data_IF_532456217604
#
_entry.id   IF_532456217604
#
_cell.length_a   1.000
_cell.length_b   1.000
_cell.length_c   1.000
_cell.angle_alpha   90.00
_cell.angle_beta   90.00
_cell.angle_gamma   90.00
#
_symmetry.space_group_name_H-M   'P 1'
#
loop_
_entity.id
_entity.type
_entity.pdbx_description
1 polymer ?
#
# COMPACT_ATOMS: atom_id res chain seq x y z
N UNK A 1 -27.28 11.19 4.50
CA UNK A 1 -26.40 10.65 5.71
C UNK A 1 -24.99 11.97 5.87
N UNK A 2 -24.39 11.97 5.17
CA UNK A 2 -23.36 12.75 4.60
C UNK A 2 -23.58 14.70 5.00
N UNK A 3 -24.72 14.73 4.96
CA UNK A 3 -25.11 16.67 5.13
C UNK A 3 -25.27 16.45 6.52
N UNK A 4 -25.97 15.50 7.59
CA UNK A 4 -25.84 15.84 9.23
C UNK A 4 -24.30 15.83 9.46
N UNK A 5 -23.77 15.00 8.99
CA UNK A 5 -22.32 14.82 9.37
C UNK A 5 -21.37 16.17 9.28
N UNK A 6 -21.30 16.43 7.88
CA UNK A 6 -20.75 17.77 7.26
C UNK A 6 -21.31 18.78 7.57
N UNK A 7 -22.59 19.40 7.02
CA UNK A 7 -23.03 20.52 7.13
C UNK A 7 -23.18 21.03 8.38
N UNK A 8 -23.97 20.49 9.37
CA UNK A 8 -24.36 20.34 10.72
C UNK A 8 -23.50 20.45 11.94
N UNK A 9 -22.81 19.30 11.80
CA UNK A 9 -21.82 18.71 13.00
C UNK A 9 -20.51 18.91 12.88
N UNK A 10 -19.20 18.90 12.01
CA UNK A 10 -18.56 18.58 11.51
C UNK A 10 -17.82 19.82 9.88
N UNK A 11 -18.59 21.31 9.99
CA UNK A 11 -18.41 22.18 9.37
C UNK A 11 -17.70 23.66 9.64
N UNK A 12 -17.01 22.93 11.04
CA UNK A 12 -16.34 24.18 11.63
C UNK A 12 -17.14 25.04 12.57
N UNK A 13 -18.15 25.08 12.65
CA UNK A 13 -19.14 26.58 13.70
C UNK A 13 -19.18 25.55 14.71
N UNK A 14 -19.34 24.63 15.05
CA UNK A 14 -19.95 23.62 16.19
C UNK A 14 -19.08 23.18 17.23
N UNK A 15 -17.50 22.55 16.36
CA UNK A 15 -17.10 21.63 17.12
C UNK A 15 -15.63 22.15 16.70
N UNK A 16 -14.43 21.68 17.69
CA UNK A 16 -13.10 22.09 17.12
C UNK A 16 -12.49 21.34 16.03
N UNK A 17 -13.03 20.52 15.35
CA UNK A 17 -12.41 19.57 13.92
C UNK A 17 -13.33 20.27 12.66
N UNK A 18 -12.91 20.71 11.85
CA UNK A 18 -13.05 21.15 10.50
C UNK A 18 -12.46 20.00 9.51
N UNK A 19 -13.68 18.73 9.59
CA UNK A 19 -13.35 17.35 9.00
C UNK A 19 -13.69 17.97 7.23
N UNK A 20 -14.25 18.45 7.17
CA UNK A 20 -14.46 19.09 5.40
C UNK A 20 -13.17 19.43 4.77
N UNK A 21 -12.60 20.11 5.83
CA UNK A 21 -11.14 20.40 5.53
C UNK A 21 -10.14 19.31 4.94
N UNK A 22 -10.28 17.83 5.93
CA UNK A 22 -9.42 16.59 5.43
C UNK A 22 -10.06 16.32 3.96
N UNK A 23 -11.00 16.02 3.63
CA UNK A 23 -11.42 16.32 1.73
C UNK A 23 -11.23 17.17 0.82
N UNK A 24 -11.03 18.20 1.45
CA UNK A 24 -11.09 19.52 0.59
C UNK A 24 -9.65 19.51 0.30
N UNK A 25 -9.35 18.75 -0.24
CA UNK A 25 -7.38 18.90 -0.86
C UNK A 25 -7.36 18.17 -2.06
N UNK A 26 -6.28 19.06 -2.95
CA UNK A 26 -6.39 18.95 -4.35
C UNK A 26 -6.13 17.34 -5.06
N UNK A 27 -5.46 16.76 -3.68
CA UNK A 27 -4.73 15.28 -4.43
C UNK A 27 -5.96 14.45 -4.86
N UNK A 28 -5.95 13.11 -4.05
CA UNK A 28 -6.54 12.08 -4.33
C UNK A 28 -7.41 12.16 -2.56
N UNK A 29 -9.07 12.08 -2.59
CA UNK A 29 -9.75 11.89 -1.39
C UNK A 29 -11.11 10.80 -1.55
N UNK A 30 -11.44 10.39 -0.46
CA UNK A 30 -12.58 8.98 -1.23
C UNK A 30 -14.11 9.70 -1.46
N UNK A 31 -14.19 9.59 -2.10
CA UNK A 31 -15.43 10.61 -3.02
C UNK A 31 -16.57 10.73 -1.61
N UNK A 32 -16.57 11.28 -0.47
CA UNK A 32 -17.82 11.32 0.27
C UNK A 32 -18.67 12.61 -0.07
N UNK A 33 -18.70 12.99 -1.44
CA UNK A 33 -18.80 14.48 -1.85
C UNK A 33 -19.36 14.25 -3.25
N UNK A 34 -20.74 13.34 -3.72
CA UNK A 34 -21.54 13.89 -4.62
C UNK A 34 -22.29 13.79 -3.99
N UNK A 35 -22.70 15.69 -3.64
CA UNK A 35 -23.55 15.93 -2.86
C UNK A 35 -25.18 15.54 -2.90
N UNK A 36 -25.65 14.87 -2.24
CA UNK A 36 -27.37 13.90 -2.37
C UNK A 36 -27.37 13.41 -4.00
N UNK A 37 -26.49 13.13 -4.99
CA UNK A 37 -26.88 12.06 -6.04
C UNK A 37 -27.03 10.99 -5.29
N UNK A 38 -25.98 10.55 -4.67
CA UNK A 38 -25.66 9.33 -3.81
C UNK A 38 -26.04 8.97 -2.48
N UNK A 39 -26.88 10.10 -2.35
CA UNK A 39 -27.34 9.66 -0.33
C UNK A 39 -28.42 8.80 -0.25
N UNK A 40 -29.17 8.76 -1.38
CA UNK A 40 -30.01 7.69 -1.62
C UNK A 40 -29.71 6.07 -1.37
N UNK A 41 -28.01 5.96 -1.88
CA UNK A 41 -27.73 4.87 -2.10
C UNK A 41 -27.19 4.05 -1.28
N UNK A 42 -27.45 4.75 -0.14
CA UNK A 42 -26.72 3.90 1.39
C UNK A 42 -27.53 3.02 2.10
N UNK A 43 -27.67 2.56 2.20
CA UNK A 43 -28.25 1.46 3.35
C UNK A 43 -27.93 0.94 4.30
N UNK A 44 -28.13 1.08 5.27
CA UNK A 44 -27.14 0.34 6.65
C UNK A 44 -27.79 -1.34 6.62
N UNK A 45 -28.18 -2.00 5.72
CA UNK A 45 -28.42 -3.23 5.74
C UNK A 45 -28.51 -3.25 4.15
N UNK A 46 -27.18 -3.18 3.23
CA UNK A 46 -26.98 -3.19 2.18
C UNK A 46 -25.86 -4.44 2.22
N UNK A 47 -25.82 -5.41 1.77
CA UNK A 47 -25.44 -6.57 1.02
C UNK A 47 -23.76 -6.28 0.75
N UNK A 48 -22.72 -6.38 1.40
CA UNK A 48 -21.41 -5.87 1.14
C UNK A 48 -20.96 -7.52 0.72
N UNK A 49 -19.62 -7.33 0.11
CA UNK A 49 -18.84 -6.18 -0.77
C UNK A 49 -19.97 -5.71 -1.70
N UNK A 50 -19.90 -4.15 -1.94
CA UNK A 50 -21.41 -3.95 -2.91
C UNK A 50 -20.50 -3.89 -4.40
N UNK A 51 -21.90 -4.23 -5.34
CA UNK A 51 -21.29 -4.40 -6.57
C UNK A 51 -20.93 -2.67 -7.44
N UNK A 52 -20.23 -2.82 -8.29
CA UNK A 52 -19.49 -1.92 -8.31
C UNK A 52 -20.59 -0.46 -8.96
N UNK A 53 -21.03 -1.02 -9.70
CA UNK A 53 -22.53 0.31 -9.94
C UNK A 53 -23.02 1.31 -8.75
N UNK A 54 -22.97 0.40 -7.45
CA UNK A 54 -23.67 0.83 -6.56
C UNK A 54 -22.19 1.28 -5.28
N UNK A 55 -21.32 1.00 -5.30
CA UNK A 55 -20.34 1.24 -4.27
C UNK A 55 -20.74 3.23 -4.45
N UNK A 56 -20.03 3.66 -3.01
CA UNK A 56 -20.15 4.80 -2.65
C UNK A 56 -19.16 4.60 -1.29
N UNK A 57 -18.61 6.33 -0.72
CA UNK A 57 -18.01 6.20 0.53
C UNK A 57 -19.45 6.89 1.04
N UNK A 58 -19.57 7.13 2.29
CA UNK A 58 -20.13 8.22 3.25
C UNK A 58 -19.62 7.70 4.58
N UNK A 59 -19.52 8.51 5.39
CA UNK A 59 -19.16 8.61 6.75
C UNK A 59 -19.43 7.79 7.31
N UNK A 60 -20.40 7.41 7.41
CA UNK A 60 -21.60 6.36 8.34
C UNK A 60 -20.93 4.59 8.01
N UNK A 61 -19.74 5.20 6.56
CA UNK A 61 -19.35 3.91 6.04
C UNK A 61 -18.26 3.12 6.97
N UNK A 62 -17.38 4.01 7.51
CA UNK A 62 -16.14 4.21 8.25
C UNK A 62 -16.53 4.62 9.67
N UNK A 63 -17.45 5.15 10.27
CA UNK A 63 -17.75 6.08 11.42
C UNK A 63 -19.31 5.67 12.15
N UNK A 64 -19.17 4.52 12.99
CA UNK A 64 -20.78 4.67 13.59
C UNK A 64 -21.35 5.88 15.05
N UNK A 65 -22.06 6.77 14.24
CA UNK A 65 -22.66 7.68 15.13
C UNK A 65 -23.14 7.53 16.62
N UNK A 66 -23.52 6.21 17.03
CA UNK A 66 -24.01 5.46 17.82
C UNK A 66 -22.60 5.05 18.54
N UNK A 67 -21.41 4.78 18.25
CA UNK A 67 -20.99 3.71 19.11
C UNK A 67 -18.94 4.26 18.82
N UNK A 68 -18.96 5.17 17.96
CA UNK A 68 -17.65 5.95 17.64
C UNK A 68 -17.36 7.19 18.92
N UNK A 69 -16.40 6.80 19.54
CA UNK A 69 -15.75 7.30 20.57
C UNK A 69 -14.71 8.51 20.06
N UNK A 70 -14.33 9.54 20.94
CA UNK A 70 -13.68 10.84 20.92
C UNK A 70 -12.61 10.71 19.61
N UNK A 71 -12.38 11.53 18.67
CA UNK A 71 -11.45 11.53 17.25
C UNK A 71 -9.76 11.62 18.11
N UNK A 72 -9.76 11.67 19.22
CA UNK A 72 -8.00 12.31 19.62
C UNK A 72 -7.70 10.75 21.01
N UNK A 73 -9.06 10.07 21.20
CA UNK A 73 -8.91 8.81 21.50
C UNK A 73 -7.23 7.92 20.73
N UNK A 74 -6.51 8.20 21.50
CA UNK A 74 -5.45 7.36 20.50
C UNK A 74 -5.86 6.04 19.30
N UNK A 75 -5.57 5.96 18.33
CA UNK A 75 -5.53 4.91 17.63
C UNK A 75 -4.98 3.80 18.44
N UNK A 76 -4.80 3.11 19.54
CA UNK A 76 -4.35 2.49 20.65
C UNK A 76 -2.53 2.50 20.18
N UNK A 77 -1.80 3.28 20.79
CA UNK A 77 -0.93 3.22 20.60
C UNK A 77 -0.17 1.89 20.42
N UNK A 78 0.31 1.20 19.12
CA UNK A 78 0.19 0.26 18.40
C UNK A 78 1.22 -0.91 19.12
N UNK A 79 0.59 -1.03 20.93
CA UNK A 79 0.49 -2.49 21.48
C UNK A 79 -0.14 -3.22 20.95
N UNK A 80 0.50 -4.03 19.20
CA UNK A 80 0.70 -4.96 18.98
C UNK A 80 -0.35 -5.82 19.92
N UNK A 81 -1.64 -6.03 19.34
CA UNK A 81 -2.33 -7.05 19.87
C UNK A 81 -1.50 -8.80 20.05
N UNK A 82 -1.21 -8.96 21.24
CA UNK A 82 0.29 -9.88 21.27
C UNK A 82 -0.30 -10.53 20.05
N UNK A 83 -0.79 -11.32 19.67
CA UNK A 83 -1.18 -12.50 19.00
C UNK A 83 -1.94 -12.42 17.44
N UNK A 84 -2.24 -10.83 17.08
CA UNK A 84 -3.38 -10.53 15.65
C UNK A 84 -2.86 -9.25 15.42
N UNK A 85 -4.35 -9.05 14.42
CA UNK A 85 -4.19 -7.08 13.46
C UNK A 85 -5.10 -6.66 14.71
N UNK A 86 -4.55 -5.21 13.99
CA UNK A 86 -4.55 -4.25 14.83
C UNK A 86 -6.36 -3.76 15.02
N UNK A 87 -6.18 -3.98 15.99
CA UNK A 87 -8.00 -3.68 16.32
C UNK A 87 -8.39 -2.30 15.91
N UNK A 88 -9.84 -2.80 15.57
CA UNK A 88 -10.54 -1.26 15.56
C UNK A 88 -10.77 -0.70 16.59
N UNK A 89 -10.73 0.94 16.46
CA UNK A 89 -10.40 1.63 18.42
C UNK A 89 -11.37 2.49 17.63
N UNK A 90 -11.75 3.56 18.89
CA UNK A 90 -12.06 4.98 18.75
C UNK A 90 -13.57 5.30 17.59
N UNK A 91 -12.90 5.95 16.58
CA UNK A 91 -13.53 6.65 15.87
C UNK A 91 -14.19 5.47 15.16
N UNK A 92 -13.70 3.81 14.92
CA UNK A 92 -13.68 2.93 13.43
C UNK A 92 -14.96 2.25 14.45
N UNK A 93 -15.15 2.36 15.84
CA UNK A 93 -15.90 1.28 16.85
C UNK A 93 -17.31 1.32 16.22
N UNK A 94 -18.12 -0.49 16.58
CA UNK A 94 -19.54 -0.54 15.71
C UNK A 94 -19.17 -0.97 14.02
N UNK A 95 -18.65 -0.38 13.44
CA UNK A 95 -18.68 -0.25 11.95
C UNK A 95 -19.09 -1.91 11.41
N UNK A 96 -19.09 -2.05 10.36
CA UNK A 96 -19.35 -2.78 9.28
C UNK A 96 -17.90 -3.68 8.83
N UNK A 97 -17.38 -4.75 8.59
CA UNK A 97 -16.94 -5.43 8.01
C UNK A 97 -16.48 -6.47 6.96
N UNK A 98 -15.46 -6.62 6.45
CA UNK A 98 -15.67 -8.16 5.33
C UNK A 98 -14.47 -8.55 5.94
N UNK A 99 -14.17 -9.87 6.63
CA UNK A 99 -12.71 -10.66 6.66
C UNK A 99 -12.23 -10.69 5.61
N UNK A 100 -10.64 -11.87 5.96
CA UNK A 100 -10.15 -11.67 5.05
C UNK A 100 -10.52 -12.89 4.09
N UNK A 101 -11.17 -13.91 4.46
CA UNK A 101 -12.10 -14.81 3.82
C UNK A 101 -12.72 -14.59 3.21
N UNK A 102 -13.94 -13.72 3.17
CA UNK A 102 -15.22 -13.81 2.34
C UNK A 102 -15.63 -12.65 2.77
N UNK A 103 -15.87 -12.75 4.90
CA UNK A 103 -17.45 -12.55 5.36
C UNK A 103 -17.93 -11.23 5.70
N UNK A 104 -18.88 -10.93 5.55
CA UNK A 104 -19.41 -9.91 6.50
C UNK A 104 -19.23 -10.13 7.82
N UNK A 105 -19.37 -9.09 8.26
CA UNK A 105 -19.05 -8.40 9.73
C UNK A 105 -19.79 -7.28 10.11
N UNK A 106 -21.05 -7.99 11.14
CA UNK A 106 -21.68 -7.04 11.76
C UNK A 106 -21.11 -5.57 12.55
N UNK A 107 -19.88 -6.39 13.45
CA UNK A 107 -19.30 -5.19 13.64
C UNK A 107 -17.10 -5.75 13.47
N UNK A 108 -16.81 -5.09 12.60
CA UNK A 108 -15.64 -5.37 12.51
C UNK A 108 -14.51 -5.32 13.92
N UNK A 109 -13.49 -6.12 14.03
CA UNK A 109 -12.58 -6.48 14.87
C UNK A 109 -11.45 -5.67 14.47
N UNK A 110 -10.98 -5.95 13.14
CA UNK A 110 -9.63 -5.60 12.90
C UNK A 110 -10.05 -4.04 11.84
N UNK A 111 -8.98 -3.15 11.67
CA UNK A 111 -9.41 -1.92 10.81
C UNK A 111 -9.80 -2.35 9.49
N UNK A 112 -8.74 -3.60 8.92
CA UNK A 112 -8.70 -3.74 7.41
C UNK A 112 -9.61 -4.08 6.76
N UNK A 113 -10.53 -4.49 8.02
CA UNK A 113 -12.11 -5.45 7.70
C UNK A 113 -12.98 -4.17 7.06
N UNK A 114 -12.79 -2.91 7.85
CA UNK A 114 -13.52 -2.05 7.50
C UNK A 114 -13.40 -1.49 5.54
N UNK A 115 -11.96 -1.39 5.56
CA UNK A 115 -11.00 -0.98 4.11
C UNK A 115 -11.81 -1.98 3.02
N UNK A 116 -11.81 -3.24 3.49
CA UNK A 116 -12.41 -4.69 2.10
C UNK A 116 -13.29 -4.66 1.95
N UNK A 117 -14.61 -4.00 2.77
CA UNK A 117 -15.51 -3.34 2.27
C UNK A 117 -15.61 -2.76 0.87
N UNK A 118 -14.74 -2.24 0.49
CA UNK A 118 -14.71 -1.41 -0.76
C UNK A 118 -13.33 -1.76 -1.43
N UNK A 119 -12.19 -2.23 -0.95
CA UNK A 119 -11.28 -2.48 -1.66
C UNK A 119 -10.50 -4.07 -1.83
N UNK A 120 -11.65 -4.74 -1.93
CA UNK A 120 -11.94 -6.46 -2.02
C UNK A 120 -13.04 -6.75 -3.13
N UNK A 121 -12.57 -7.92 -3.11
CA UNK A 121 -13.70 -8.52 -3.96
C UNK A 121 -13.55 -8.29 -5.33
N UNK A 122 -14.68 -9.23 -5.87
CA UNK A 122 -14.66 -8.83 -7.56
C UNK A 122 -14.55 -7.28 -8.01
N UNK A 123 -15.53 -6.28 -7.26
CA UNK A 123 -15.80 -5.43 -7.42
C UNK A 123 -14.02 -4.88 -7.33
N UNK A 124 -13.93 -5.43 -6.73
CA UNK A 124 -11.67 -5.10 -6.42
C UNK A 124 -11.21 -4.99 -8.00
N UNK A 125 -10.77 -6.60 -8.11
CA UNK A 125 -10.44 -7.24 -9.14
C UNK A 125 -10.49 -6.30 -10.40
N UNK A 126 -12.00 -5.89 -10.36
CA UNK A 126 -11.88 -5.24 -11.87
C UNK A 126 -11.82 -3.83 -11.94
N UNK A 127 -11.24 -3.01 -10.74
CA UNK A 127 -10.60 -1.52 -10.92
C UNK A 127 -12.13 -1.16 -10.92
N UNK A 128 -12.93 -0.98 -10.63
CA UNK A 128 -14.22 -0.47 -10.94
C UNK A 128 -14.19 0.95 -10.08
N UNK A 129 -13.18 1.03 -9.19
CA UNK A 129 -13.08 2.22 -7.87
C UNK A 129 -11.61 3.64 -7.66
N UNK A 130 -11.18 2.87 -9.21
CA UNK A 130 -10.19 3.97 -8.74
C UNK A 130 -10.17 5.11 -10.37
N UNK A 131 -10.58 6.07 -9.44
CA UNK A 131 -10.33 7.33 -10.44
C UNK A 131 -9.19 7.94 -11.13
N UNK A 132 -7.82 7.14 -10.23
CA UNK A 132 -6.67 7.34 -10.71
C UNK A 132 -5.84 6.32 -11.59
N UNK A 133 -4.94 6.63 -12.65
CA UNK A 133 -4.29 5.29 -12.65
C UNK A 133 -3.67 4.17 -12.22
N UNK A 134 -3.43 3.86 -12.58
CA UNK A 134 -3.31 2.23 -10.92
C UNK A 134 -1.52 1.91 -11.71
N UNK A 135 -1.12 1.92 -11.07
CA UNK A 135 0.58 1.30 -11.50
C UNK A 135 0.50 0.13 -12.22
N UNK A 136 0.72 -0.02 -13.06
CA UNK A 136 0.81 -1.37 -13.98
C UNK A 136 1.68 -2.03 -13.73
N UNK A 137 1.51 -3.06 -12.78
CA UNK A 137 2.35 -4.25 -11.88
C UNK A 137 2.38 -5.50 -13.06
N UNK A 138 3.31 -6.47 -12.53
CA UNK A 138 3.57 -7.68 -13.17
C UNK A 138 2.39 -8.98 -13.10
N UNK A 139 2.13 -8.22 -11.63
CA UNK A 139 0.78 -9.37 -11.15
C UNK A 139 0.30 -7.83 -10.66
N UNK A 140 -1.15 -7.91 -11.87
CA UNK A 140 -2.13 -7.00 -11.46
C UNK A 140 -3.63 -6.73 -10.56
N UNK A 141 -2.98 -7.86 -9.72
CA UNK A 141 -4.03 -8.27 -9.02
C UNK A 141 -4.94 -6.53 -8.11
N UNK A 142 -6.01 -6.80 -7.51
CA UNK A 142 -6.51 -5.16 -7.12
C UNK A 142 -7.18 -5.43 -6.15
N UNK A 143 -7.76 -6.79 -5.76
CA UNK A 143 -8.25 -7.22 -4.09
C UNK A 143 -7.41 -7.46 -2.74
N UNK A 144 -7.57 -6.41 -2.55
CA UNK A 144 -6.28 -6.03 -1.46
C UNK A 144 -6.76 -7.46 -0.12
N UNK A 145 -8.02 -8.10 -0.63
CA UNK A 145 -7.90 -9.63 0.24
C UNK A 145 -6.71 -10.59 -0.23
N UNK A 146 -6.68 -11.15 -1.74
CA UNK A 146 -6.26 -11.46 -2.30
C UNK A 146 -4.63 -11.06 -2.21
N UNK A 147 -4.21 -9.48 -1.70
CA UNK A 147 -2.63 -9.43 -1.58
C UNK A 147 -2.41 -9.18 -0.23
N UNK A 148 -3.19 -9.27 0.59
CA UNK A 148 -3.09 -9.25 2.09
C UNK A 148 -2.88 -10.34 2.97
N UNK A 149 -3.72 -11.61 2.15
CA UNK A 149 -4.22 -13.06 2.50
C UNK A 149 -2.96 -14.07 2.46
N UNK A 150 -1.91 -14.08 3.68
CA UNK A 150 -0.89 -14.43 3.41
C UNK A 150 -1.05 -16.48 2.91
N UNK A 151 -2.44 -16.63 2.92
CA UNK A 151 -2.64 -18.19 1.62
C UNK A 151 -1.92 -17.79 0.50
N UNK A 152 -2.83 -16.67 0.07
CA UNK A 152 -2.47 -16.26 -1.44
C UNK A 152 -1.01 -15.42 -1.74
N UNK A 153 -1.25 -13.84 -0.92
CA UNK A 153 0.26 -13.34 -1.38
C UNK A 153 1.61 -13.10 -0.42
N UNK A 154 1.07 -13.74 0.21
CA UNK A 154 2.56 -13.59 1.53
C UNK A 154 2.93 -12.25 1.95
N UNK A 155 1.82 -11.26 2.41
CA UNK A 155 2.26 -9.91 2.35
C UNK A 155 3.30 -9.53 3.81
N UNK A 156 4.33 -8.87 3.45
CA UNK A 156 5.20 -8.35 4.26
C UNK A 156 5.11 -7.10 4.93
N UNK A 157 3.77 -6.30 4.70
CA UNK A 157 3.00 -5.48 5.24
C UNK A 157 2.08 -5.79 6.16
N UNK A 158 2.20 -6.15 6.79
CA UNK A 158 1.28 -7.29 7.81
C UNK A 158 -0.19 -6.40 8.41
N UNK A 159 -1.11 -6.19 7.91
CA UNK A 159 -2.28 -5.80 8.15
C UNK A 159 -3.18 -6.65 8.46
N UNK A 160 -3.23 -8.07 7.79
CA UNK A 160 -4.18 -8.99 8.19
C UNK A 160 -3.15 -10.62 9.20
N UNK A 161 -2.07 -10.38 9.04
CA UNK A 161 -1.75 -11.47 10.04
C UNK A 161 0.10 -10.80 10.36
N UNK A 162 0.53 -11.20 11.62
CA UNK A 162 1.00 -10.98 12.41
C UNK A 162 2.36 -11.67 11.98
N UNK A 163 3.46 -10.78 11.51
CA UNK A 163 4.61 -11.24 11.53
C UNK A 163 5.05 -11.34 12.58
N UNK A 164 5.58 -12.69 13.15
CA UNK A 164 6.47 -13.26 13.84
C UNK A 164 7.86 -13.62 13.79
N UNK A 165 9.01 -12.70 14.09
CA UNK A 165 10.23 -13.13 13.28
C UNK A 165 10.50 -15.51 13.62
N UNK A 166 11.09 -15.55 12.67
CA UNK A 166 11.27 -17.12 12.59
C UNK A 166 12.83 -17.07 12.03
N UNK A 167 14.02 -16.59 13.26
CA UNK A 167 15.64 -16.42 13.24
C UNK A 167 15.65 -15.41 12.74
N UNK A 168 16.73 -14.83 12.65
CA UNK A 168 17.85 -14.01 12.02
C UNK A 168 17.84 -13.01 11.28
N UNK A 169 16.81 -13.26 10.03
CA UNK A 169 17.40 -12.65 8.91
C UNK A 169 15.90 -11.86 8.13
N UNK A 170 15.09 -11.85 9.15
CA UNK A 170 13.57 -10.82 8.55
C UNK A 170 13.75 -10.00 9.41
N UNK A 171 13.54 -8.88 9.19
CA UNK A 171 13.01 -7.45 9.97
C UNK A 171 14.79 -6.36 9.88
N UNK A 172 15.63 -6.65 9.15
CA UNK A 172 16.76 -6.32 9.61
C UNK A 172 16.52 -4.80 8.44
N UNK A 173 15.90 -4.36 7.65
CA UNK A 173 14.99 -3.05 6.87
C UNK A 173 14.68 -2.42 7.92
N UNK A 174 13.97 -3.12 9.02
CA UNK A 174 13.24 -1.85 9.70
C UNK A 174 13.80 -0.81 11.10
N UNK A 175 13.52 0.05 10.94
CA UNK A 175 14.11 0.99 12.41
C UNK A 175 13.96 0.38 13.53
N UNK A 176 12.86 -0.53 13.80
CA UNK A 176 12.46 -1.12 14.61
C UNK A 176 11.84 -2.50 14.37
N UNK A 177 12.66 -3.64 15.23
CA UNK A 177 12.37 -4.75 15.08
C UNK A 177 11.16 -5.14 16.09
N UNK A 178 10.67 -4.16 16.68
CA UNK A 178 9.09 -4.43 17.41
C UNK A 178 7.97 -4.10 16.71
N UNK A 179 8.40 -3.24 15.18
CA UNK A 179 7.06 -3.51 14.43
C UNK A 179 6.68 -4.86 13.65
N UNK A 180 5.89 -5.73 14.13
CA UNK A 180 5.41 -6.62 14.11
C UNK A 180 3.81 -6.77 12.74
N UNK A 181 3.16 -5.28 13.30
CA UNK A 181 2.17 -5.13 12.39
C UNK A 181 1.90 -4.13 12.07
N UNK A 182 0.99 -3.39 11.04
CA UNK A 182 0.83 -2.21 10.80
C UNK A 182 -0.59 -2.03 10.45
N UNK A 183 -1.69 -0.58 10.34
CA UNK A 183 -2.97 -0.38 10.35
C UNK A 183 -2.59 -0.03 8.70
N UNK A 184 -3.71 0.07 7.41
CA UNK A 184 -3.87 0.78 6.81
C UNK A 184 -3.64 2.23 6.40
N UNK A 185 -3.61 2.43 7.31
CA UNK A 185 -3.38 3.91 7.74
C UNK A 185 -2.00 5.02 8.37
N UNK A 186 -1.39 3.12 8.75
CA UNK A 186 0.41 3.66 8.67
C UNK A 186 0.39 4.34 7.19
N UNK A 187 -0.24 3.79 6.23
CA UNK A 187 0.44 4.44 5.07
C UNK A 187 -0.64 5.15 4.24
N UNK A 188 -1.77 4.83 4.52
CA UNK A 188 -3.15 5.80 4.09
C UNK A 188 -3.36 7.07 4.70
N UNK A 189 -3.69 7.83 4.18
CA UNK A 189 -4.66 9.03 4.64
C UNK A 189 -6.20 8.82 4.73
N UNK A 190 -6.67 8.17 5.48
CA UNK A 190 -8.58 8.11 5.42
C UNK A 190 -9.33 8.94 4.76
N UNK A 191 -9.39 10.21 4.79
CA UNK A 191 -10.02 10.88 3.90
C UNK A 191 -9.20 11.67 2.44
N UNK A 192 -8.09 12.03 2.75
CA UNK A 192 -7.79 12.62 1.65
C UNK A 192 -6.05 13.17 1.82
N UNK A 193 -5.46 13.29 0.24
CA UNK A 193 -4.25 13.69 0.44
C UNK A 193 -3.78 14.43 -0.50
N UNK A 194 -3.16 14.68 -0.71
CA UNK A 194 -1.84 15.42 -1.95
C UNK A 194 -1.68 14.33 -2.82
N UNK A 195 -1.13 13.10 -2.17
CA UNK A 195 -1.41 11.80 -3.86
C UNK A 195 -1.43 10.80 -3.30
N UNK A 196 -2.23 10.41 -3.94
CA UNK A 196 -2.95 8.75 -3.61
C UNK A 196 -3.64 8.60 -2.82
N UNK A 197 -4.03 9.05 -2.35
CA UNK A 197 -4.64 8.58 -0.17
C UNK A 197 -3.31 8.68 0.51
N UNK A 198 -2.36 8.66 0.49
CA UNK A 198 -0.87 8.37 1.27
C UNK A 198 -0.45 9.73 2.33
N UNK A 199 -0.15 8.98 3.58
CA UNK A 199 -0.22 10.22 4.59
C UNK A 199 1.41 10.73 4.31
N UNK A 200 2.19 10.67 3.63
CA UNK A 200 3.21 11.19 3.44
C UNK A 200 3.62 10.57 1.92
N UNK A 201 4.92 11.48 1.35
CA UNK A 201 5.06 11.22 -0.27
C UNK A 201 5.64 9.69 -0.57
N UNK A 202 5.42 9.64 -1.60
CA UNK A 202 5.92 8.29 -2.08
C UNK A 202 5.97 8.28 -3.90
N UNK A 203 6.73 9.50 -3.92
CA UNK A 203 7.03 9.51 -5.57
C UNK A 203 7.19 8.09 -6.70
N UNK A 204 6.54 8.53 -7.40
CA UNK A 204 6.11 6.77 -8.53
C UNK A 204 7.31 7.35 -9.30
N UNK A 205 7.99 8.61 -9.83
CA UNK A 205 8.36 8.92 -10.95
C UNK A 205 10.01 9.00 -11.31
N UNK A 206 10.31 8.50 -12.36
CA UNK A 206 11.74 8.30 -12.08
C UNK A 206 12.33 9.63 -12.31
N UNK A 207 13.31 10.27 -12.30
CA UNK A 207 14.53 9.94 -11.59
C UNK A 207 14.80 10.59 -10.18
N UNK A 208 13.80 10.79 -9.22
CA UNK A 208 13.31 11.27 -8.11
C UNK A 208 14.73 10.88 -7.14
N UNK A 209 15.13 12.12 -6.15
CA UNK A 209 16.58 11.05 -5.64
C UNK A 209 15.82 10.53 -4.69
N UNK A 210 16.66 9.63 -4.26
CA UNK A 210 16.10 9.13 -3.12
C UNK A 210 17.17 9.52 -1.78
N UNK A 211 16.02 10.13 -1.15
CA UNK A 211 16.46 10.56 0.67
C UNK A 211 15.29 10.43 1.22
N UNK A 212 15.48 9.97 3.12
CA UNK A 212 14.37 10.54 3.95
C UNK A 212 13.13 11.46 2.74
N UNK A 213 13.95 12.68 2.78
CA UNK A 213 13.10 13.82 2.49
C UNK A 213 11.94 13.35 1.14
N UNK A 214 12.63 12.81 0.36
CA UNK A 214 11.72 12.00 -1.11
C UNK A 214 10.62 11.10 -1.19
N UNK A 215 11.14 10.21 0.00
CA UNK A 215 10.34 9.09 0.11
C UNK A 215 10.05 8.60 1.71
N UNK A 216 9.50 9.94 2.63
CA UNK A 216 9.20 9.70 4.00
C UNK A 216 8.25 8.80 3.93
N UNK A 217 7.20 8.53 3.21
CA UNK A 217 6.27 7.05 3.46
C UNK A 217 7.43 5.94 3.65
N UNK A 218 8.10 5.27 3.15
CA UNK A 218 8.62 4.06 2.97
C UNK A 218 10.01 4.19 4.11
N UNK A 219 10.67 5.73 4.60
CA UNK A 219 11.77 5.76 5.61
C UNK A 219 10.68 6.05 6.37
N UNK A 220 9.32 6.38 6.68
CA UNK A 220 8.90 5.93 7.83
C UNK A 220 9.38 4.68 9.02
N UNK A 221 8.99 3.54 8.32
CA UNK A 221 9.55 2.66 9.12
C UNK A 221 11.16 1.46 9.04
N UNK A 222 11.50 1.80 7.25
CA UNK A 222 12.29 1.47 6.47
C UNK A 222 13.79 2.06 7.01
N UNK A 223 14.82 1.70 7.36
CA UNK A 223 16.22 2.03 7.80
C UNK A 223 16.79 2.63 6.31
N UNK A 224 17.28 3.37 6.34
CA UNK A 224 18.32 4.34 4.76
C UNK A 224 19.67 3.56 4.98
N UNK A 225 20.25 3.59 5.76
CA UNK A 225 21.77 3.12 6.14
C UNK A 225 21.76 1.69 5.69
N UNK A 226 21.11 1.06 6.39
CA UNK A 226 20.77 -0.26 6.26
C UNK A 226 20.53 -1.15 4.74
N UNK A 227 19.56 -0.25 4.01
CA UNK A 227 19.25 -0.23 3.00
C UNK A 227 19.90 -0.19 2.13
N UNK A 228 20.98 0.43 2.53
CA UNK A 228 21.81 1.19 1.12
C UNK A 228 23.28 0.97 1.66
N UNK A 229 23.81 0.03 2.74
CA UNK A 229 25.04 -0.52 2.78
C UNK A 229 25.78 -0.99 1.90
N UNK A 230 27.00 -0.61 1.77
CA UNK A 230 27.64 -1.56 0.84
C UNK A 230 28.07 -2.64 1.46
N UNK A 231 27.97 -2.78 2.77
CA UNK A 231 28.14 -4.35 3.30
C UNK A 231 27.58 -5.10 3.21
N UNK A 232 26.32 -5.51 2.22
CA UNK A 232 25.33 -5.81 2.44
C UNK A 232 24.62 -5.99 0.73
N UNK A 233 24.63 -7.50 0.51
CA UNK A 233 23.95 -7.37 -1.08
C UNK A 233 23.08 -6.67 -1.55
N UNK A 234 21.55 -6.49 -0.73
CA UNK A 234 20.49 -6.23 -0.77
C UNK A 234 20.93 -4.51 -0.61
N UNK A 235 21.98 -3.86 0.17
CA UNK A 235 22.01 -2.72 -0.38
C UNK A 235 23.12 -1.85 -1.11
N UNK A 236 23.63 -3.12 -1.76
CA UNK A 236 24.65 -2.69 -3.28
C UNK A 236 23.40 -2.63 -4.24
N UNK A 237 22.60 -3.73 -4.25
CA UNK A 237 20.89 -3.09 -5.31
C UNK A 237 20.31 -2.21 -5.22
N UNK A 238 20.30 -1.89 -4.10
CA UNK A 238 19.65 -0.48 -4.12
C UNK A 238 20.90 0.87 -4.33
N UNK A 239 21.48 0.65 -3.71
CA UNK A 239 22.73 1.85 -4.71
C UNK A 239 23.01 1.79 -5.81
N UNK A 240 22.75 0.53 -6.90
CA UNK A 240 22.88 0.21 -8.14
C UNK A 240 21.65 1.24 -8.68
N UNK A 241 20.26 1.07 -8.59
CA UNK A 241 19.40 1.06 -8.90
C UNK A 241 18.12 2.56 -8.27
N UNK A 242 18.99 3.28 -6.83
CA UNK A 242 17.93 3.26 -6.14
C UNK A 242 19.20 4.90 -5.95
N UNK A 243 19.93 4.76 -6.16
CA UNK A 243 21.35 5.82 -5.59
C UNK A 243 21.90 6.07 -7.76
N UNK A 244 21.21 5.14 -8.59
CA UNK A 244 21.93 5.16 -9.64
C UNK A 244 23.44 4.65 -10.11
N UNK A 245 23.80 4.32 -9.17
CA UNK A 245 25.71 4.26 -8.80
C UNK A 245 25.69 2.40 -9.46
N UNK A 246 24.65 2.03 -10.79
CA UNK A 246 24.63 0.51 -11.34
C UNK A 246 26.30 0.70 -12.38
N UNK A 247 26.74 1.75 -12.30
CA UNK A 247 28.19 1.38 -13.04
C UNK A 247 29.35 2.07 -12.42
N UNK A 248 30.16 1.81 -11.58
CA UNK A 248 31.05 2.26 -10.93
C UNK A 248 31.74 3.29 -11.99
N UNK A 249 32.08 3.00 -13.21
CA UNK A 249 32.77 4.35 -13.87
C UNK A 249 32.12 5.19 -14.39
N UNK A 250 30.85 5.74 -14.31
CA UNK A 250 30.04 6.51 -14.22
C UNK A 250 29.38 7.01 -12.81
N UNK A 251 29.46 8.60 -13.02
CA UNK A 251 29.10 9.37 -12.03
C UNK A 251 27.52 9.72 -12.45
N UNK A 252 27.03 9.51 -13.60
CA UNK A 252 25.37 9.53 -13.94
C UNK A 252 24.80 8.88 -12.96
N UNK A 253 24.18 9.91 -11.80
CA UNK A 253 22.83 9.29 -11.15
C UNK A 253 21.49 10.09 -11.60
N UNK A 254 21.25 10.25 -12.88
CA UNK A 254 20.53 10.38 -13.59
C UNK A 254 19.50 9.19 -13.64
N UNK A 255 19.91 8.22 -13.50
CA UNK A 255 19.01 6.85 -13.72
C UNK A 255 18.81 6.13 -12.23
N UNK A 256 18.01 6.85 -11.49
CA UNK A 256 17.42 6.41 -10.25
C UNK A 256 15.85 5.86 -10.12
N UNK A 257 15.67 4.70 -9.50
CA UNK A 257 14.31 3.97 -9.51
C UNK A 257 13.69 4.19 -8.04
N UNK A 258 12.46 4.68 -8.48
CA UNK A 258 11.29 5.16 -7.35
C UNK A 258 11.60 3.25 -6.51
N UNK A 259 11.06 3.60 -4.84
CA UNK A 259 11.13 2.42 -4.34
C UNK A 259 9.82 1.65 -5.11
N UNK A 260 8.74 2.36 -5.84
CA UNK A 260 7.22 1.28 -6.71
C UNK A 260 7.47 1.00 -7.49
N UNK A 261 8.72 1.30 -8.22
CA UNK A 261 9.32 0.53 -9.76
C UNK A 261 9.62 -0.55 -9.11
N UNK A 262 9.99 -1.43 -7.94
CA UNK A 262 10.37 -2.27 -7.95
C UNK A 262 9.46 -3.50 -6.96
N UNK A 263 8.68 -2.71 -5.57
CA UNK A 263 7.97 -2.96 -4.38
C UNK A 263 6.88 -2.36 -4.91
N UNK A 264 6.11 -3.00 -3.83
CA UNK A 264 4.39 -3.34 -4.30
C UNK A 264 4.54 -3.83 -2.59
N UNK A 265 3.61 -2.37 -2.13
CA UNK A 265 3.35 -2.44 -0.59
C UNK A 265 2.72 -3.53 0.14
N UNK A 266 1.56 -3.64 -0.76
CA UNK A 266 0.21 -4.54 -0.66
C UNK A 266 0.71 -5.71 0.10
N UNK A 267 1.21 -6.81 -1.69
CA UNK A 267 1.20 -8.33 -1.71
C UNK A 267 1.67 -8.62 -2.87
N UNK A 268 2.37 -9.81 -3.30
CA UNK A 268 2.72 -10.23 -4.35
C UNK A 268 1.70 -11.93 -4.10
N UNK A 269 0.46 -11.43 -5.33
CA UNK A 269 -0.37 -13.12 -4.90
C UNK A 269 0.58 -14.10 -6.31
N UNK A 270 0.21 -15.48 -5.74
CA UNK A 270 0.52 -16.51 -6.21
C UNK A 270 0.13 -16.73 -7.46
N UNK A 271 -0.60 -16.08 -7.74
CA UNK A 271 -1.73 -16.74 -8.91
C UNK A 271 -1.07 -16.52 -10.21
N UNK A 272 -1.65 -17.38 -11.58
CA UNK A 272 -0.87 -17.42 -12.66
C UNK A 272 0.69 -18.39 -12.90
N UNK A 273 0.69 -19.42 -12.38
CA UNK A 273 1.86 -20.50 -12.71
C UNK A 273 3.18 -20.36 -12.28
N UNK A 274 3.27 -19.24 -11.47
CA UNK A 274 4.69 -19.21 -10.63
C UNK A 274 4.73 -19.76 -9.60
N UNK A 275 5.77 -20.50 -9.79
CA UNK A 275 6.55 -21.48 -8.69
C UNK A 275 7.04 -20.98 -7.04
N UNK A 276 7.43 -21.07 -6.76
CA UNK A 276 7.13 -20.87 -5.16
C UNK A 276 6.82 -19.64 -4.68
N UNK A 277 7.42 -19.36 -3.22
CA UNK A 277 7.22 -18.39 -2.16
C UNK A 277 7.92 -17.32 -2.19
N UNK A 278 9.08 -17.38 -3.47
CA UNK A 278 10.24 -16.29 -3.49
C UNK A 278 9.71 -15.06 -3.65
N UNK A 279 8.66 -14.33 -4.67
CA UNK A 279 8.87 -13.09 -4.87
C UNK A 279 8.10 -11.91 -3.92
N UNK A 280 7.12 -13.17 -3.13
CA UNK A 280 6.62 -12.37 -1.61
C UNK A 280 7.08 -12.26 -1.26
N UNK A 281 8.24 -12.48 -0.59
CA UNK A 281 9.72 -12.44 0.11
C UNK A 281 10.41 -10.91 0.08
N UNK A 282 10.41 -10.36 -0.65
CA UNK A 282 10.92 -8.74 -0.89
C UNK A 282 9.92 -8.41 -1.25
N UNK A 283 8.71 -8.33 -1.50
CA UNK A 283 7.35 -7.57 -1.97
C UNK A 283 7.83 -7.30 -3.82
N UNK A 284 8.65 -8.02 -4.34
CA UNK A 284 9.22 -7.41 -5.75
C UNK A 284 8.03 -8.18 -6.94
N UNK A 285 7.00 -6.69 -7.32
CA UNK A 285 6.48 -6.85 -8.27
C UNK A 285 6.31 -5.45 -9.32
N UNK A 286 7.18 -5.59 -10.49
CA UNK A 286 7.67 -4.62 -10.74
C UNK A 286 6.58 -3.69 -11.41
N UNK A 287 6.55 -2.21 -11.23
CA UNK A 287 6.35 -1.54 -12.53
C UNK A 287 6.55 -1.75 -13.97
N UNK A 288 5.34 -1.84 -15.05
CA UNK A 288 5.57 -2.16 -16.11
C UNK A 288 5.50 -1.10 -16.66
N UNK A 289 5.10 0.32 -16.35
CA UNK A 289 5.46 1.78 -16.86
C UNK A 289 7.10 1.82 -17.16
N UNK A 290 7.89 1.05 -16.28
CA UNK A 290 9.72 1.28 -16.46
C UNK A 290 10.30 0.02 -16.83
N UNK A 291 9.28 -1.24 -16.48
CA UNK A 291 10.74 -2.70 -16.78
C UNK A 291 10.08 -3.35 -17.47
N UNK A 292 9.18 -3.15 -18.43
CA UNK A 292 8.42 -3.97 -19.53
C UNK A 292 7.43 -5.28 -19.08
N UNK A 293 6.80 -5.79 -19.78
CA UNK A 293 5.87 -6.89 -19.63
C UNK A 293 6.41 -8.31 -19.43
N UNK A 294 7.85 -8.42 -19.86
CA UNK A 294 8.42 -9.37 -19.74
C UNK A 294 9.48 -9.71 -18.53
N UNK A 295 9.80 -8.79 -17.40
CA UNK A 295 9.78 -8.43 -16.08
C UNK A 295 10.05 -9.57 -15.34
N UNK A 296 10.78 -10.13 -14.53
CA UNK A 296 10.47 -11.61 -13.68
C UNK A 296 11.05 -11.24 -12.65
N UNK A 297 10.94 -12.12 -11.26
CA UNK A 297 12.15 -12.06 -10.01
C UNK A 297 12.22 -13.19 -9.67
N UNK A 298 12.96 -13.80 -9.45
CA UNK A 298 13.12 -15.15 -7.88
C UNK A 298 14.18 -14.49 -6.50
N UNK A 299 13.30 -14.51 -5.69
CA UNK A 299 13.85 -14.09 -4.37
C UNK A 299 14.77 -15.91 -3.92
N UNK A 300 14.54 -16.74 -4.03
CA UNK A 300 15.52 -18.10 -4.18
C UNK A 300 16.85 -17.53 -4.53
N UNK A 301 16.68 -17.48 -5.84
CA UNK A 301 18.54 -17.21 -6.86
C UNK A 301 18.83 -16.07 -6.46
N UNK A 302 18.01 -14.88 -5.74
CA UNK A 302 18.22 -13.47 -5.51
C UNK A 302 18.57 -13.27 -7.03
N UNK A 303 17.58 -13.02 -8.58
CA UNK A 303 17.79 -12.75 -9.41
C UNK A 303 16.52 -11.84 -9.66
N UNK A 304 17.06 -10.66 -10.92
CA UNK A 304 15.82 -10.46 -11.87
C UNK A 304 15.86 -10.33 -13.45
N UNK A 305 15.31 -10.64 -14.13
CA UNK A 305 15.20 -10.02 -15.88
C UNK A 305 14.03 -8.77 -15.87
N UNK A 306 14.88 -8.06 -16.55
CA UNK A 306 14.19 -6.74 -17.15
C UNK A 306 14.18 -6.68 -18.53
N UNK A 307 13.15 -6.50 -19.42
CA UNK A 307 13.12 -6.64 -20.45
C UNK A 307 12.66 -5.63 -21.13
N UNK A 308 13.21 -5.12 -22.53
CA UNK A 308 12.48 -4.27 -23.60
C UNK A 308 12.55 -2.63 -22.32
N UNK A 309 11.93 -1.68 -23.07
CA UNK A 309 11.40 -0.55 -23.12
C UNK A 309 9.88 -0.56 -22.10
N UNK A 310 10.17 -0.26 -20.99
CA UNK A 310 8.92 -0.15 -20.30
C UNK A 310 7.29 0.56 -20.97
N UNK A 311 6.02 0.68 -20.74
CA UNK A 311 5.03 1.15 -21.77
C UNK A 311 5.18 2.52 -21.42
N UNK A 312 5.88 3.62 -20.54
CA UNK A 312 5.73 4.62 -20.45
C UNK A 312 7.17 5.37 -21.52
N UNK A 313 7.67 4.05 -22.38
CA UNK A 313 8.88 4.75 -22.78
C UNK A 313 10.23 5.50 -22.19
N UNK A 314 9.80 5.29 -20.93
CA UNK A 314 11.04 5.23 -19.75
C UNK A 314 11.09 3.69 -19.43
N UNK A 315 12.39 3.36 -20.00
CA UNK A 315 13.45 2.20 -19.12
C UNK A 315 14.02 1.86 -17.99
N UNK A 316 14.14 0.85 -16.79
CA UNK A 316 15.31 0.10 -16.16
C UNK A 316 16.13 0.17 -17.18
N UNK A 317 15.87 -0.62 -18.28
CA UNK A 317 17.14 -1.05 -19.56
C UNK A 317 17.09 -0.75 -21.02
N UNK A 318 17.52 0.22 -21.44
CA UNK A 318 17.36 0.29 -22.90
C UNK A 318 17.27 -0.82 -23.81
N UNK A 319 17.94 -1.88 -23.30
CA UNK A 319 17.91 -3.39 -24.00
C UNK A 319 17.89 -4.28 -22.59
N UNK A 320 16.93 -5.38 -23.54
CA UNK A 320 16.72 -6.64 -22.66
C UNK A 320 17.99 -7.35 -22.32
N UNK A 321 18.44 -7.01 -20.50
CA UNK A 321 18.92 -7.49 -19.81
C UNK A 321 18.99 -9.17 -19.61
N UNK A 322 20.15 -9.61 -19.42
CA UNK A 322 20.04 -11.18 -18.97
C UNK A 322 19.61 -11.54 -17.67
N UNK A 323 19.15 -12.38 -17.20
CA UNK A 323 18.89 -12.64 -15.39
C UNK A 323 20.30 -12.25 -15.10
N UNK A 324 19.92 -11.47 -13.88
CA UNK A 324 20.95 -10.24 -13.09
C UNK A 324 20.70 -11.13 -11.54
N UNK A 325 21.87 -11.46 -11.18
CA UNK A 325 22.02 -11.47 -9.39
C UNK A 325 21.75 -10.38 -9.28
N UNK A 326 21.94 -10.46 -7.63
CA UNK A 326 21.97 -8.92 -7.09
C UNK A 326 23.28 -8.69 -6.65
N UNK A 327 24.48 -9.38 -6.92
CA UNK A 327 26.04 -8.81 -7.24
C UNK A 327 25.74 -7.91 -9.06
N UNK A 328 25.73 -6.76 -8.64
CA UNK A 328 25.51 -5.87 -10.45
C UNK A 328 27.16 -5.76 -10.16
N UNK A 329 28.04 -6.22 -9.48
CA UNK A 329 29.20 -6.55 -10.21
C UNK A 329 29.72 -8.05 -10.77
N UNK A 330 29.66 -8.48 -12.04
CA UNK A 330 30.46 -9.48 -12.05
C UNK A 330 31.31 -8.89 -13.41
N UNK A 331 31.81 -7.95 -13.20
CA UNK A 331 32.61 -6.91 -14.12
C UNK A 331 34.09 -6.81 -13.14
N UNK A 332 35.17 -7.45 -13.71
CA UNK A 332 36.72 -7.10 -13.02
C UNK A 332 36.94 -5.56 -13.02
#
# INVERSE_FOLDING_TARGET
MDTNCYASCHNSSSYPSNVYSQFAVSGAHHPSGGYDSAANKHSETETLPLPATDKHVHCVDCHNPHQAIWQNAPLSNATASPNGPPSVNGVLKGVRGIDINGSQKTVASYEYEICFRCHSGDAALAGNYNTYPQVSRTFGSLDERERFDWGSAKSWHPVAKEFVRVGNSQGLSLKSASMTMIYCNDCHDSHGSGSHLLRLENPDTFSQGQSISNYPLCYSCHDETYLTSSATNIGKLHRAHVWGQHNPLSTNSSYRASCSACHDPHGVPYKAGLTTSSNALHLINFDLRYAGSGSSYDASTSSCLVTGTGTSGLSCHPTTTGTASFNPYPYP
#
